data_IF_732481528460
#
_entry.id   IF_732481528460
#
_cell.length_a   1.000
_cell.length_b   1.000
_cell.length_c   1.000
_cell.angle_alpha   90.00
_cell.angle_beta   90.00
_cell.angle_gamma   90.00
#
_symmetry.space_group_name_H-M   'P 1'
#
loop_
_entity.id
_entity.type
_entity.pdbx_description
1 polymer ?
#
# COMPACT_ATOMS: atom_id res chain seq x y z
N UNK A 1 -52.33 -12.81 53.72
CA UNK A 1 -52.37 -11.32 54.04
C UNK A 1 -51.73 -10.67 52.57
N UNK A 2 -52.74 -9.90 52.07
CA UNK A 2 -52.35 -9.05 50.80
C UNK A 2 -52.20 -7.97 51.14
N UNK A 3 -50.60 -7.19 51.41
CA UNK A 3 -50.15 -6.07 52.27
C UNK A 3 -50.74 -4.91 51.06
N UNK A 4 -51.76 -3.94 51.15
CA UNK A 4 -52.20 -3.44 49.90
C UNK A 4 -51.06 -2.23 49.26
N UNK A 5 -50.30 -1.79 50.28
CA UNK A 5 -49.02 -1.19 50.06
C UNK A 5 -48.28 -1.27 49.12
N UNK A 6 -47.62 -2.98 49.36
CA UNK A 6 -46.33 -3.74 48.22
C UNK A 6 -47.29 -3.84 47.11
N UNK A 7 -48.56 -4.37 46.87
CA UNK A 7 -49.15 -4.50 45.30
C UNK A 7 -48.81 -2.83 44.68
N UNK A 8 -49.28 -1.69 45.44
CA UNK A 8 -49.49 -0.54 44.42
C UNK A 8 -48.01 0.01 44.50
N UNK A 9 -46.91 -0.40 45.21
CA UNK A 9 -45.76 -0.27 44.99
C UNK A 9 -45.17 -1.03 44.00
N UNK A 10 -45.35 -2.25 43.79
CA UNK A 10 -45.40 -3.48 42.35
C UNK A 10 -45.68 -2.87 41.30
N UNK A 11 -46.93 -2.43 41.04
CA UNK A 11 -47.60 -1.34 40.02
C UNK A 11 -47.16 -0.68 39.47
N UNK A 12 -46.93 0.13 40.23
CA UNK A 12 -46.16 1.65 40.55
C UNK A 12 -44.32 1.41 39.68
N UNK A 13 -44.22 0.16 40.05
CA UNK A 13 -42.93 0.13 39.15
C UNK A 13 -43.20 -0.78 37.95
N UNK A 14 -44.05 -1.57 37.48
CA UNK A 14 -44.14 -2.40 36.49
C UNK A 14 -44.31 -1.04 35.84
N UNK A 15 -45.13 -0.18 35.68
CA UNK A 15 -45.69 0.41 34.96
C UNK A 15 -44.37 1.80 34.40
N UNK A 16 -43.71 1.80 35.52
CA UNK A 16 -42.01 2.51 35.11
C UNK A 16 -41.37 1.78 34.56
N UNK A 17 -40.57 0.46 34.70
CA UNK A 17 -40.11 -0.60 33.50
C UNK A 17 -41.42 -0.46 32.46
N UNK A 18 -42.61 -0.66 32.21
CA UNK A 18 -43.23 -0.40 30.94
C UNK A 18 -42.83 1.29 30.16
N UNK A 19 -42.92 1.96 30.76
CA UNK A 19 -42.47 3.02 30.51
C UNK A 19 -40.96 3.21 29.95
N UNK A 20 -40.12 2.99 30.69
CA UNK A 20 -38.45 3.09 30.77
C UNK A 20 -38.11 1.77 29.28
N UNK A 21 -38.42 0.77 29.68
CA UNK A 21 -38.06 -0.51 28.12
C UNK A 21 -37.95 -0.02 27.08
N UNK A 22 -39.15 0.87 26.36
CA UNK A 22 -38.94 1.51 25.10
C UNK A 22 -38.16 1.99 24.62
N UNK A 23 -37.56 2.93 25.59
CA UNK A 23 -36.54 4.11 25.63
C UNK A 23 -35.24 3.52 25.37
N UNK A 24 -34.83 2.05 26.54
CA UNK A 24 -33.73 1.16 26.57
C UNK A 24 -33.34 0.90 25.43
N UNK A 25 -34.29 0.31 24.86
CA UNK A 25 -34.33 -0.76 23.39
C UNK A 25 -33.84 0.36 22.17
N UNK A 26 -34.61 1.24 22.62
CA UNK A 26 -33.90 2.51 21.08
C UNK A 26 -33.02 2.92 21.40
N UNK A 27 -32.44 3.10 22.67
CA UNK A 27 -31.13 3.59 22.64
C UNK A 27 -30.24 2.49 21.91
N UNK A 28 -30.23 1.53 22.48
CA UNK A 28 -29.05 0.42 22.42
C UNK A 28 -29.52 0.25 20.91
N UNK A 29 -30.71 -0.17 20.17
CA UNK A 29 -30.44 -0.25 18.68
C UNK A 29 -30.41 0.57 18.01
N UNK A 30 -30.01 2.02 18.48
CA UNK A 30 -29.30 2.96 17.97
C UNK A 30 -27.91 3.44 18.28
N UNK A 31 -27.67 2.94 19.39
CA UNK A 31 -25.71 2.88 19.27
C UNK A 31 -25.33 1.58 18.76
N UNK A 32 -25.67 0.62 18.60
CA UNK A 32 -25.63 -0.37 17.73
C UNK A 32 -25.48 -0.36 16.12
N UNK A 33 -26.43 0.49 15.53
CA UNK A 33 -26.49 0.93 14.30
C UNK A 33 -25.62 2.13 14.05
N UNK A 34 -25.21 2.73 14.95
CA UNK A 34 -23.98 3.59 14.72
C UNK A 34 -23.00 3.35 14.56
N UNK A 35 -22.92 2.46 15.67
CA UNK A 35 -21.51 1.34 15.24
C UNK A 35 -20.96 0.62 14.47
N UNK A 36 -22.49 -0.53 13.98
CA UNK A 36 -21.87 -1.48 12.91
C UNK A 36 -22.11 -0.19 11.68
N UNK A 37 -22.74 0.63 11.64
CA UNK A 37 -21.83 1.73 10.30
C UNK A 37 -20.86 2.17 10.60
N UNK A 38 -20.41 2.95 11.27
CA UNK A 38 -19.34 3.18 11.74
C UNK A 38 -17.91 2.29 11.36
N UNK A 39 -18.26 0.85 11.46
CA UNK A 39 -17.56 -0.27 11.50
C UNK A 39 -17.32 -0.72 9.82
N UNK A 40 -18.46 -0.55 9.39
CA UNK A 40 -18.70 -0.44 7.92
C UNK A 40 -18.01 0.06 7.08
N UNK A 41 -18.36 1.63 7.28
CA UNK A 41 -17.70 2.80 6.64
C UNK A 41 -15.94 2.50 7.16
N UNK A 42 -15.71 2.19 7.78
CA UNK A 42 -14.33 2.05 8.58
C UNK A 42 -13.55 1.04 7.72
N UNK A 43 -14.07 -0.33 7.89
CA UNK A 43 -13.82 -1.33 6.56
C UNK A 43 -13.94 -1.33 5.27
N UNK A 44 -14.64 -0.32 4.53
CA UNK A 44 -14.88 -0.19 3.13
C UNK A 44 -14.03 1.09 3.00
N UNK A 45 -13.32 1.75 3.79
CA UNK A 45 -11.79 3.02 3.68
C UNK A 45 -11.14 2.24 3.52
N UNK A 46 -10.47 1.19 4.68
CA UNK A 46 -9.16 0.12 4.43
C UNK A 46 -9.60 -0.33 3.07
N UNK A 47 -10.83 -1.18 2.68
CA UNK A 47 -10.62 -1.86 1.91
C UNK A 47 -9.68 -1.26 0.63
N UNK A 48 -10.90 0.00 0.43
CA UNK A 48 -10.17 0.86 -0.68
C UNK A 48 -8.95 1.92 -0.68
N UNK A 49 -8.50 2.17 0.41
CA UNK A 49 -7.28 2.28 0.82
C UNK A 49 -6.45 1.01 0.03
N UNK A 50 -6.39 0.14 0.47
CA UNK A 50 -5.85 -1.38 0.47
C UNK A 50 -5.73 -1.42 -0.65
N UNK A 51 -6.29 -1.09 -1.85
CA UNK A 51 -6.40 -1.59 -3.24
C UNK A 51 -5.88 -0.50 -4.05
N UNK A 52 -6.20 0.95 -3.53
CA UNK A 52 -5.29 1.46 -3.95
C UNK A 52 -3.72 1.59 -3.74
N UNK A 53 -3.49 1.07 -2.58
CA UNK A 53 -1.76 0.96 -2.57
C UNK A 53 -1.23 -0.50 -3.14
N UNK A 54 -2.34 -1.17 -3.25
CA UNK A 54 -1.68 -2.45 -4.04
C UNK A 54 -1.86 -2.17 -5.46
N UNK A 55 -2.65 -1.24 -6.12
CA UNK A 55 -2.34 -1.08 -7.33
C UNK A 55 -1.03 0.15 -7.49
N UNK A 56 -0.13 0.75 -6.45
CA UNK A 56 0.54 1.55 -6.17
C UNK A 56 1.64 1.18 -6.35
N UNK A 57 1.46 -0.63 -4.78
CA UNK A 57 2.57 -1.54 -5.24
C UNK A 57 2.89 -2.29 -6.30
N UNK A 58 1.72 -2.83 -6.94
CA UNK A 58 1.96 -3.48 -8.46
C UNK A 58 2.34 -2.34 -9.67
N UNK A 59 2.26 -1.03 -9.75
CA UNK A 59 3.38 -0.10 -10.23
C UNK A 59 4.33 0.41 -9.90
N UNK A 60 4.82 0.76 -8.49
CA UNK A 60 6.18 0.16 -7.81
C UNK A 60 7.13 -0.86 -8.24
N UNK A 61 6.54 -1.79 -8.71
CA UNK A 61 7.58 -2.83 -8.96
C UNK A 61 9.01 -2.72 -9.89
N UNK A 62 9.56 -1.97 -8.75
CA UNK A 62 10.86 -2.11 -9.18
C UNK A 62 11.56 -2.06 -10.39
N UNK A 63 11.23 -3.53 -10.94
CA UNK A 63 11.72 -4.18 -12.36
C UNK A 63 11.14 -3.42 -14.12
N UNK A 64 9.75 -2.58 -13.77
CA UNK A 64 8.92 -2.01 -15.01
C UNK A 64 10.16 -0.61 -14.34
N UNK A 65 10.13 -0.25 -13.38
CA UNK A 65 10.76 1.19 -13.48
C UNK A 65 12.26 1.00 -14.58
N UNK A 66 12.99 0.17 -13.62
CA UNK A 66 14.44 -0.19 -14.51
C UNK A 66 14.00 -0.62 -15.55
N UNK A 67 13.51 -1.25 -16.14
CA UNK A 67 13.22 -1.80 -17.75
C UNK A 67 12.98 -0.37 -18.57
N UNK A 68 12.03 0.09 -17.85
CA UNK A 68 11.86 1.80 -18.62
C UNK A 68 13.25 2.74 -18.74
N UNK A 69 13.79 2.71 -17.04
CA UNK A 69 15.00 3.39 -17.71
C UNK A 69 16.42 2.82 -18.03
N UNK A 70 16.51 1.75 -17.80
CA UNK A 70 17.12 1.53 -19.09
C UNK A 70 16.94 1.45 -20.79
N UNK A 71 15.94 1.18 -21.22
CA UNK A 71 14.96 1.55 -22.41
C UNK A 71 15.57 2.63 -22.80
N UNK A 72 15.41 3.91 -22.14
CA UNK A 72 15.08 5.35 -22.63
C UNK A 72 16.76 5.48 -22.40
N UNK A 73 17.54 5.36 -21.07
CA UNK A 73 19.27 5.50 -21.34
C UNK A 73 19.79 4.99 -22.17
N UNK A 74 20.04 3.50 -22.91
CA UNK A 74 20.53 2.84 -23.43
C UNK A 74 19.78 2.84 -24.67
N UNK A 75 18.68 3.23 -25.14
CA UNK A 75 18.44 3.25 -26.42
C UNK A 75 18.72 4.13 -27.40
N UNK A 76 18.61 5.30 -26.39
CA UNK A 76 19.66 6.83 -27.41
C UNK A 76 21.15 6.65 -27.78
N UNK A 77 21.60 5.49 -26.72
CA UNK A 77 23.25 4.88 -27.43
C UNK A 77 22.99 3.79 -28.49
N UNK A 78 21.95 2.76 -28.22
CA UNK A 78 22.37 2.02 -29.35
C UNK A 78 22.17 2.25 -31.26
N UNK A 79 21.62 3.55 -30.99
CA UNK A 79 21.30 3.77 -32.34
C UNK A 79 22.72 4.99 -32.96
N UNK A 80 23.61 5.36 -32.01
CA UNK A 80 24.85 5.71 -32.34
C UNK A 80 25.78 4.73 -33.12
N UNK A 81 27.04 4.91 -33.64
CA UNK A 81 28.42 4.16 -34.25
C UNK A 81 29.00 4.16 -32.68
N UNK A 82 29.16 3.06 -32.28
CA UNK A 82 29.48 2.58 -30.63
C UNK A 82 30.39 3.44 -30.34
N UNK A 83 30.57 4.01 -29.19
CA UNK A 83 31.48 4.91 -28.71
C UNK A 83 31.90 4.71 -27.56
N UNK A 84 33.02 3.80 -26.98
CA UNK A 84 33.08 3.35 -25.71
C UNK A 84 32.80 4.55 -24.22
N UNK A 85 33.79 5.61 -24.69
CA UNK A 85 33.29 6.80 -24.03
C UNK A 85 31.98 7.27 -23.76
N UNK A 86 31.25 7.25 -24.67
CA UNK A 86 29.92 8.30 -24.19
C UNK A 86 28.99 6.82 -23.52
N UNK A 87 29.61 5.87 -23.70
CA UNK A 87 28.97 4.67 -23.06
C UNK A 87 29.41 4.12 -21.03
N UNK A 88 30.58 4.73 -21.00
CA UNK A 88 31.30 4.70 -19.86
C UNK A 88 30.43 6.04 -19.08
N UNK A 89 30.75 7.43 -19.66
CA UNK A 89 29.73 8.96 -19.41
C UNK A 89 28.34 8.08 -18.57
N UNK A 90 27.74 7.01 -19.35
CA UNK A 90 26.05 6.69 -19.09
C UNK A 90 26.11 5.91 -18.08
N UNK A 91 26.89 4.94 -17.74
CA UNK A 91 26.81 3.83 -16.44
C UNK A 91 27.70 4.82 -15.33
N UNK A 92 28.34 5.87 -15.67
CA UNK A 92 28.53 6.70 -14.09
C UNK A 92 27.66 7.21 -14.17
N UNK A 93 26.85 7.93 -14.77
CA UNK A 93 25.40 8.78 -14.43
C UNK A 93 24.27 8.80 -13.77
N UNK A 94 24.12 6.89 -14.42
CA UNK A 94 23.55 6.36 -13.78
C UNK A 94 23.49 5.35 -12.51
N UNK A 95 24.74 5.77 -11.89
CA UNK A 95 25.52 5.20 -10.93
C UNK A 95 25.53 6.80 -9.81
N UNK A 96 25.65 7.45 -10.69
CA UNK A 96 25.68 9.23 -9.60
C UNK A 96 23.99 8.88 -9.43
N UNK A 97 23.27 9.03 -10.05
CA UNK A 97 21.88 9.10 -10.20
C UNK A 97 21.09 7.66 -9.21
N UNK A 98 22.21 7.27 -9.25
CA UNK A 98 21.46 5.67 -7.93
C UNK A 98 22.21 5.31 -7.46
N UNK A 99 23.17 5.49 -6.62
CA UNK A 99 24.25 4.99 -5.68
C UNK A 99 24.02 3.55 -4.96
N UNK A 100 24.45 3.09 -5.37
CA UNK A 100 24.60 1.06 -4.62
C UNK A 100 23.61 0.49 -4.97
N UNK A 101 22.52 1.11 -6.38
CA UNK A 101 21.87 -0.06 -6.99
C UNK A 101 22.17 -0.62 -7.81
N UNK A 102 23.03 -0.20 -8.97
CA UNK A 102 23.64 -0.85 -10.32
C UNK A 102 24.89 -1.82 -9.82
N UNK A 103 25.45 -2.12 -10.81
CA UNK A 103 26.15 -3.56 -11.05
C UNK A 103 26.40 -3.25 -12.46
N UNK A 104 27.30 -3.34 -12.75
CA UNK A 104 27.49 -3.53 -14.75
C UNK A 104 28.77 -4.56 -15.21
N UNK A 105 28.10 -5.35 -15.69
CA UNK A 105 28.89 -6.09 -16.36
C UNK A 105 29.00 -5.96 -17.85
N UNK A 106 29.73 -5.96 -18.69
CA UNK A 106 29.81 -5.07 -20.09
C UNK A 106 30.47 -5.91 -21.13
N UNK A 107 30.05 -7.12 -21.68
CA UNK A 107 30.42 -7.68 -22.91
C UNK A 107 30.49 -7.27 -24.13
N UNK A 108 31.91 -7.87 -25.03
CA UNK A 108 31.62 -7.35 -26.70
C UNK A 108 31.02 -8.46 -27.18
N UNK A 109 30.07 -8.05 -28.24
CA UNK A 109 30.01 -9.16 -29.54
C UNK A 109 31.05 -10.68 -29.45
N UNK A 110 32.06 -10.63 -28.91
CA UNK A 110 32.66 -11.90 -29.10
C UNK A 110 32.90 -12.57 -27.72
N UNK A 111 32.08 -12.48 -26.52
CA UNK A 111 31.92 -12.47 -25.57
C UNK A 111 33.03 -12.48 -24.84
N UNK A 112 33.95 -11.12 -25.01
CA UNK A 112 35.03 -10.70 -23.73
C UNK A 112 34.51 -9.69 -23.13
N UNK A 113 34.84 -9.71 -21.76
CA UNK A 113 34.25 -9.07 -20.91
C UNK A 113 35.54 -7.61 -20.88
N UNK A 114 34.38 -6.80 -21.06
CA UNK A 114 35.19 -5.27 -21.23
C UNK A 114 35.86 -4.39 -19.87
N UNK A 115 36.70 -4.93 -19.55
CA UNK A 115 37.15 -4.53 -18.53
C UNK A 115 36.90 -3.19 -17.87
N UNK A 116 37.33 -1.89 -18.85
CA UNK A 116 37.36 -0.64 -18.86
C UNK A 116 35.97 0.11 -18.26
N UNK A 117 34.91 -1.08 -18.17
CA UNK A 117 33.10 -0.48 -17.74
C UNK A 117 32.47 -1.52 -17.35
N UNK A 118 33.28 -2.46 -16.79
CA UNK A 118 32.34 -3.51 -16.01
C UNK A 118 33.19 -3.34 -14.46
N UNK A 119 32.50 -3.41 -13.53
CA UNK A 119 32.18 -2.90 -11.96
C UNK A 119 33.54 -4.16 -11.78
N UNK A 120 32.91 -5.47 -11.66
CA UNK A 120 33.58 -6.92 -11.17
C UNK A 120 34.23 -7.37 -11.87
N UNK A 121 35.93 -7.25 -11.98
CA UNK A 121 36.69 -7.94 -12.77
C UNK A 121 37.00 -9.22 -11.90
N UNK A 122 35.97 -9.45 -10.99
CA UNK A 122 36.31 -11.00 -10.28
C UNK A 122 34.99 -11.81 -10.77
N UNK A 123 35.31 -12.15 -12.22
CA UNK A 123 34.47 -13.77 -12.93
C UNK A 123 35.54 -15.17 -13.04
#
# INVERSE_FOLDING_TARGET
MNNPKFDSFIRKLLYICLALTPFLIVYYETHKFCEDNLNKLKTSLSETVHADLSKIAEVGDDHRFYHLLFKEKFEKVAHKPYCEKELKTLLEDLKNEFPDIFTFNIWDKNGIQIKSLSDDNKF
#
